data_IF_052165797026
#
_entry.id   IF_052165797026
#
_cell.length_a   1.000
_cell.length_b   1.000
_cell.length_c   1.000
_cell.angle_alpha   90.00
_cell.angle_beta   90.00
_cell.angle_gamma   90.00
#
_symmetry.space_group_name_H-M   'P 1'
#
loop_
_entity.id
_entity.type
_entity.pdbx_description
1 polymer ?
#
# COMPACT_ATOMS: atom_id res chain seq x y z
N UNK A 1 11.36 -52.79 16.03
CA UNK A 1 11.08 -53.56 16.31
C UNK A 1 9.18 -52.97 16.36
N UNK A 2 8.93 -53.91 15.44
CA UNK A 2 7.14 -53.89 14.71
C UNK A 2 6.72 -54.86 15.39
N UNK A 3 5.65 -54.63 15.11
CA UNK A 3 4.27 -55.90 14.34
C UNK A 3 3.35 -55.21 14.17
N UNK A 4 3.32 -56.00 12.44
CA UNK A 4 2.24 -56.60 11.90
C UNK A 4 0.97 -56.90 12.32
N UNK A 5 -0.28 -56.09 12.01
CA UNK A 5 -1.38 -56.94 12.50
C UNK A 5 -2.33 -56.95 11.08
N UNK A 6 -2.76 -58.30 10.37
CA UNK A 6 -2.98 -58.95 9.65
C UNK A 6 -4.54 -58.94 9.00
N UNK A 7 -5.03 -58.98 7.87
CA UNK A 7 -6.02 -59.08 7.44
C UNK A 7 -7.07 -60.17 7.97
N UNK A 8 -8.48 -59.39 7.90
CA UNK A 8 -9.53 -60.86 8.10
C UNK A 8 -10.67 -60.41 6.59
N UNK A 9 -10.18 -61.23 5.54
CA UNK A 9 -11.06 -61.52 4.72
C UNK A 9 -12.43 -62.03 5.17
N UNK A 10 -13.18 -61.55 4.75
CA UNK A 10 -15.06 -61.80 5.08
C UNK A 10 -15.16 -62.28 4.10
N UNK A 11 -15.59 -64.06 4.08
CA UNK A 11 -16.42 -64.65 2.77
C UNK A 11 -17.95 -64.46 2.18
N UNK A 12 -18.19 -64.25 1.18
CA UNK A 12 -19.98 -64.19 0.63
C UNK A 12 -20.36 -65.92 0.85
N UNK A 13 -21.18 -66.18 1.11
CA UNK A 13 -22.37 -66.91 0.89
C UNK A 13 -23.02 -66.81 0.20
N UNK A 14 -23.32 -67.67 -0.79
CA UNK A 14 -24.45 -67.98 -1.76
C UNK A 14 -25.50 -68.86 -1.53
N UNK A 15 -26.73 -68.72 -1.53
CA UNK A 15 -27.94 -68.89 -1.00
C UNK A 15 -29.17 -69.36 -2.65
N UNK A 16 -28.87 -69.84 -2.63
CA UNK A 16 -29.74 -70.10 -4.51
C UNK A 16 -31.32 -70.63 -4.03
N UNK A 17 -32.16 -70.74 -5.43
CA UNK A 17 -32.74 -71.41 -5.59
C UNK A 17 -34.75 -71.01 -4.77
N UNK A 18 -35.45 -70.47 -6.11
CA UNK A 18 -36.51 -71.83 -6.70
C UNK A 18 -37.19 -70.88 -7.62
N UNK A 19 -37.20 -71.78 -9.09
CA UNK A 19 -37.41 -71.65 -10.18
C UNK A 19 -39.18 -71.85 -10.22
N UNK A 20 -40.26 -71.49 -10.13
CA UNK A 20 -41.36 -71.36 -10.66
C UNK A 20 -41.96 -71.11 -11.81
N UNK A 21 -42.34 -71.90 -13.01
CA UNK A 21 -43.03 -71.77 -14.16
C UNK A 21 -44.00 -71.56 -13.69
N UNK A 22 -44.75 -70.34 -14.47
CA UNK A 22 -46.28 -70.27 -14.81
C UNK A 22 -46.52 -70.00 -16.12
N UNK A 23 -47.04 -70.76 -16.84
CA UNK A 23 -47.39 -70.90 -18.33
C UNK A 23 -48.71 -69.88 -18.20
N UNK A 24 -49.06 -68.73 -18.55
CA UNK A 24 -50.56 -68.03 -19.19
C UNK A 24 -49.88 -67.34 -20.42
N UNK A 25 -51.06 -68.64 -21.15
CA UNK A 25 -51.71 -67.69 -22.70
C UNK A 25 -52.19 -66.01 -22.78
N UNK A 26 -51.21 -65.13 -23.60
CA UNK A 26 -51.49 -64.41 -23.35
C UNK A 26 -52.45 -64.07 -24.93
N UNK A 27 -53.09 -63.32 -25.31
CA UNK A 27 -53.69 -63.10 -26.70
C UNK A 27 -53.23 -62.29 -26.67
N UNK A 28 -52.46 -62.08 -28.12
CA UNK A 28 -52.12 -61.15 -29.17
C UNK A 28 -52.73 -59.88 -29.48
N UNK A 29 -52.87 -58.97 -28.31
CA UNK A 29 -53.52 -57.46 -28.99
C UNK A 29 -52.44 -56.69 -29.59
N UNK A 30 -52.64 -56.70 -31.14
CA UNK A 30 -51.61 -55.45 -31.89
C UNK A 30 -51.94 -54.23 -31.10
N UNK A 31 -51.02 -53.74 -30.42
CA UNK A 31 -50.93 -52.37 -30.40
C UNK A 31 -50.78 -51.31 -31.87
N UNK A 32 -51.79 -51.04 -32.24
CA UNK A 32 -52.10 -49.93 -32.76
C UNK A 32 -50.64 -49.46 -32.47
N UNK A 33 -49.86 -48.88 -33.37
CA UNK A 33 -48.88 -47.61 -33.30
C UNK A 33 -49.69 -46.41 -32.84
N UNK A 34 -49.40 -45.75 -32.24
CA UNK A 34 -49.99 -44.27 -32.24
C UNK A 34 -49.93 -43.63 -33.50
N UNK A 35 -50.42 -42.93 -34.16
CA UNK A 35 -50.30 -41.96 -35.17
C UNK A 35 -49.55 -41.15 -34.76
N UNK A 36 -48.81 -40.09 -35.62
CA UNK A 36 -47.76 -39.14 -35.48
C UNK A 36 -48.88 -38.34 -35.25
N UNK A 37 -49.18 -37.94 -33.99
CA UNK A 37 -49.71 -36.62 -33.48
C UNK A 37 -48.75 -35.61 -33.70
N UNK A 38 -49.19 -34.41 -34.70
CA UNK A 38 -48.07 -33.46 -35.11
C UNK A 38 -47.92 -32.30 -33.38
N UNK A 39 -47.19 -32.54 -33.42
CA UNK A 39 -46.28 -31.64 -32.04
C UNK A 39 -47.04 -30.33 -32.09
N UNK A 40 -47.80 -29.68 -31.52
CA UNK A 40 -49.02 -28.60 -31.10
C UNK A 40 -47.74 -27.54 -30.50
N UNK A 41 -47.49 -26.27 -30.95
CA UNK A 41 -46.25 -25.40 -30.62
C UNK A 41 -47.04 -23.81 -30.36
N UNK A 42 -46.50 -23.09 -29.49
CA UNK A 42 -46.95 -21.51 -29.48
C UNK A 42 -46.18 -21.06 -29.91
N UNK A 43 -46.36 -19.70 -30.69
CA UNK A 43 -45.48 -19.11 -31.22
C UNK A 43 -45.16 -17.79 -30.34
N UNK A 44 -43.85 -17.23 -30.23
CA UNK A 44 -43.43 -16.40 -29.15
C UNK A 44 -42.55 -15.94 -30.71
N UNK A 45 -42.36 -13.98 -30.26
CA UNK A 45 -41.64 -13.31 -31.07
C UNK A 45 -40.75 -12.84 -30.22
N UNK A 46 -39.22 -12.68 -30.43
CA UNK A 46 -38.47 -11.58 -29.98
C UNK A 46 -39.12 -10.20 -29.52
N UNK A 47 -38.84 -9.77 -28.25
CA UNK A 47 -39.06 -8.68 -28.32
C UNK A 47 -37.82 -7.72 -27.66
N UNK A 48 -38.15 -6.39 -27.77
CA UNK A 48 -37.30 -5.34 -26.74
C UNK A 48 -36.99 -5.24 -25.34
N UNK A 49 -36.85 -5.66 -24.50
CA UNK A 49 -36.78 -5.48 -22.91
C UNK A 49 -35.39 -5.28 -22.19
N UNK A 50 -36.03 -4.39 -20.93
CA UNK A 50 -35.11 -4.67 -19.89
C UNK A 50 -35.09 -5.62 -18.90
N UNK A 51 -33.82 -6.53 -19.34
CA UNK A 51 -33.53 -7.69 -18.44
C UNK A 51 -32.56 -7.18 -16.89
N UNK A 52 -32.90 -7.68 -15.88
CA UNK A 52 -32.79 -7.91 -14.46
C UNK A 52 -31.78 -8.83 -13.72
N UNK A 53 -30.90 -8.67 -14.22
CA UNK A 53 -29.73 -10.33 -13.66
C UNK A 53 -29.47 -9.75 -12.48
N UNK A 54 -30.17 -10.58 -11.32
CA UNK A 54 -28.87 -10.09 -10.18
C UNK A 54 -28.33 -11.29 -9.88
N UNK A 55 -27.19 -11.21 -9.37
CA UNK A 55 -25.72 -11.93 -9.08
C UNK A 55 -25.55 -11.70 -7.31
N UNK A 56 -26.33 -13.02 -6.94
CA UNK A 56 -26.32 -12.98 -5.08
C UNK A 56 -25.21 -14.46 -4.80
N UNK A 57 -24.15 -13.24 -3.91
CA UNK A 57 -22.97 -13.86 -3.10
C UNK A 57 -23.30 -14.01 -1.58
N UNK A 58 -23.13 -14.77 -0.59
CA UNK A 58 -23.07 -15.00 0.59
C UNK A 58 -21.15 -14.59 0.73
N UNK A 59 -21.26 -13.50 2.07
CA UNK A 59 -20.54 -13.12 2.71
C UNK A 59 -20.22 -12.34 3.81
N UNK A 60 -19.62 -11.72 4.46
CA UNK A 60 -19.21 -11.21 5.25
C UNK A 60 -18.77 -9.78 5.38
N UNK A 61 -19.35 -9.12 6.43
CA UNK A 61 -18.78 -7.72 6.61
C UNK A 61 -17.43 -7.87 7.37
N UNK A 62 -16.69 -6.89 6.26
CA UNK A 62 -15.34 -6.78 6.97
C UNK A 62 -15.22 -4.83 7.29
N UNK A 63 -14.14 -4.91 8.27
CA UNK A 63 -13.75 -3.53 8.23
C UNK A 63 -13.39 -3.01 6.84
N UNK A 64 -13.67 -1.60 7.00
CA UNK A 64 -12.89 -1.14 5.97
C UNK A 64 -11.60 -1.11 5.76
N UNK A 65 -10.49 -1.40 7.16
CA UNK A 65 -9.53 -1.10 7.52
C UNK A 65 -9.27 -1.80 8.73
N UNK A 66 -8.69 -3.15 8.97
CA UNK A 66 -7.83 -3.79 10.11
C UNK A 66 -6.41 -3.55 10.09
N UNK A 67 -5.82 -3.27 11.25
CA UNK A 67 -4.09 -3.23 11.49
C UNK A 67 -4.18 -3.65 13.22
N UNK A 68 -3.16 -4.47 12.38
CA UNK A 68 -2.38 -5.17 13.94
C UNK A 68 -1.24 -4.89 14.35
N UNK A 69 -1.29 -3.94 15.71
CA UNK A 69 -0.30 -3.33 16.52
C UNK A 69 0.30 -4.56 17.30
N UNK A 70 1.64 -4.28 16.77
CA UNK A 70 2.92 -4.95 17.12
C UNK A 70 3.79 -4.46 17.94
N UNK A 71 4.39 -4.73 18.78
CA UNK A 71 5.84 -4.27 19.91
C UNK A 71 6.85 -3.98 18.46
N UNK A 72 7.47 -3.26 18.38
CA UNK A 72 8.62 -3.02 17.91
C UNK A 72 10.35 -3.07 18.48
N UNK A 73 10.13 -3.49 19.89
CA UNK A 73 11.12 -3.65 20.98
C UNK A 73 10.79 -4.49 21.63
N UNK A 74 11.69 -5.15 22.54
CA UNK A 74 11.21 -6.31 23.48
C UNK A 74 10.91 -4.96 24.32
N UNK A 75 9.80 -5.90 25.53
CA UNK A 75 9.93 -5.16 26.71
C UNK A 75 8.60 -6.10 27.45
N UNK A 76 8.26 -5.49 28.64
CA UNK A 76 6.91 -5.79 29.53
C UNK A 76 5.85 -5.09 29.40
N UNK A 77 4.76 -4.97 29.29
CA UNK A 77 3.68 -4.59 29.39
C UNK A 77 3.38 -4.00 30.90
N UNK A 78 3.66 -2.37 30.45
CA UNK A 78 3.59 -1.49 32.00
C UNK A 78 1.95 -1.35 32.78
N UNK A 79 1.36 -1.04 31.04
CA UNK A 79 0.08 -0.41 31.49
C UNK A 79 -0.14 -0.56 29.77
N UNK A 80 -1.80 -0.79 30.02
CA UNK A 80 -2.60 -0.96 28.98
C UNK A 80 -3.84 -0.22 29.32
N UNK A 81 -3.90 1.27 28.28
CA UNK A 81 -5.43 1.81 28.48
C UNK A 81 -6.54 1.84 27.59
N UNK A 82 -6.75 1.06 26.85
CA UNK A 82 -7.84 0.78 26.37
C UNK A 82 -8.36 -1.39 26.14
N UNK A 83 -9.66 -1.67 26.37
CA UNK A 83 -10.06 -3.00 26.08
C UNK A 83 -10.54 -3.32 24.85
N UNK A 84 -10.95 -4.30 24.64
CA UNK A 84 -11.85 -4.67 23.60
C UNK A 84 -13.48 -4.12 23.44
N UNK A 85 -13.56 -3.70 22.45
CA UNK A 85 -14.60 -2.83 22.37
C UNK A 85 -14.49 -1.15 22.72
N UNK A 86 -13.25 -0.85 23.13
CA UNK A 86 -13.54 0.59 23.10
C UNK A 86 -13.03 1.02 21.80
N UNK A 87 -13.60 2.38 21.70
CA UNK A 87 -13.49 3.25 20.78
C UNK A 87 -12.14 4.21 20.56
N UNK A 88 -11.42 4.25 19.84
CA UNK A 88 -10.16 4.76 20.02
C UNK A 88 -9.96 5.94 19.11
N UNK A 89 -8.71 6.89 19.30
CA UNK A 89 -9.32 8.22 18.27
C UNK A 89 -7.46 7.93 17.69
N UNK A 90 -7.05 8.17 16.70
CA UNK A 90 -5.87 8.66 15.75
C UNK A 90 -4.68 8.84 17.07
N UNK A 91 -3.79 9.00 16.89
CA UNK A 91 -2.67 8.91 17.90
C UNK A 91 -2.96 8.44 19.39
N UNK A 92 -3.97 7.99 19.68
CA UNK A 92 -4.29 7.51 20.92
C UNK A 92 -3.71 6.79 21.31
N UNK A 93 -3.03 6.68 23.12
CA UNK A 93 -2.27 5.82 23.54
C UNK A 93 -3.04 4.86 23.86
N UNK A 94 -2.45 3.34 23.56
CA UNK A 94 -3.40 2.05 23.54
C UNK A 94 -2.77 1.09 25.03
N UNK A 95 -1.12 0.99 25.08
CA UNK A 95 -0.32 1.05 25.80
C UNK A 95 1.06 1.56 25.96
N UNK A 96 1.88 0.82 27.05
CA UNK A 96 2.94 1.42 27.64
C UNK A 96 4.13 0.57 27.86
N UNK A 97 5.46 -0.16 27.16
CA UNK A 97 6.13 -0.67 27.76
C UNK A 97 6.98 -0.44 28.72
N UNK A 98 7.56 -1.20 29.56
CA UNK A 98 8.29 -0.95 30.49
C UNK A 98 9.58 -1.63 29.90
N UNK A 99 10.98 -0.64 29.45
CA UNK A 99 11.94 -1.03 29.03
C UNK A 99 13.19 -0.04 29.76
N UNK A 100 13.29 0.00 30.81
CA UNK A 100 14.20 0.90 31.84
C UNK A 100 15.63 1.33 31.31
N UNK A 101 16.29 0.14 30.53
CA UNK A 101 17.48 0.05 30.15
C UNK A 101 17.78 1.17 28.88
N UNK A 102 16.40 1.08 27.95
CA UNK A 102 16.81 1.67 26.81
C UNK A 102 16.71 3.63 27.35
N UNK A 103 15.47 3.79 28.37
CA UNK A 103 15.58 5.07 28.59
C UNK A 103 16.70 5.65 29.54
N UNK A 104 17.32 4.79 29.86
CA UNK A 104 18.87 5.18 30.72
C UNK A 104 19.67 5.21 29.81
N UNK A 105 19.49 4.43 28.83
CA UNK A 105 20.51 4.55 27.59
C UNK A 105 20.81 6.02 27.11
N UNK A 106 19.34 6.22 26.54
CA UNK A 106 18.88 7.36 26.01
C UNK A 106 20.04 8.49 26.84
N UNK A 107 19.28 8.50 28.11
CA UNK A 107 20.06 9.89 28.99
C UNK A 107 21.18 9.72 29.08
N UNK A 108 21.95 8.93 28.95
CA UNK A 108 23.84 8.42 28.77
C UNK A 108 23.85 9.23 27.55
N UNK A 109 23.22 9.00 26.43
CA UNK A 109 23.48 9.93 25.10
C UNK A 109 23.28 10.80 24.86
N UNK A 110 21.84 11.62 25.64
CA UNK A 110 21.77 13.20 26.08
C UNK A 110 23.02 14.05 27.02
N UNK A 111 23.75 13.14 27.92
CA UNK A 111 24.34 13.36 28.70
C UNK A 111 25.86 13.16 27.76
N UNK A 112 26.38 12.84 26.84
CA UNK A 112 27.42 13.05 25.75
C UNK A 112 26.89 14.09 24.64
N UNK A 113 26.19 14.16 24.32
CA UNK A 113 25.85 15.32 23.18
C UNK A 113 25.89 16.65 24.59
N UNK A 114 25.54 16.62 25.22
CA UNK A 114 26.01 18.25 26.40
C UNK A 114 27.59 18.14 26.48
N UNK A 115 28.32 17.27 26.42
CA UNK A 115 29.52 17.19 26.99
C UNK A 115 30.30 17.29 25.75
N UNK A 116 29.85 16.75 24.73
CA UNK A 116 30.81 17.22 23.59
C UNK A 116 30.60 18.69 22.95
N UNK A 117 28.89 19.35 23.06
CA UNK A 117 28.86 20.46 23.23
C UNK A 117 29.87 21.58 24.03
N UNK A 118 30.32 21.21 25.29
CA UNK A 118 31.24 21.85 26.18
C UNK A 118 32.31 21.73 25.49
N UNK A 119 32.99 20.70 24.67
CA UNK A 119 34.20 20.58 23.91
C UNK A 119 34.50 21.41 22.76
N UNK A 120 33.30 21.61 22.20
CA UNK A 120 33.47 22.41 21.04
C UNK A 120 33.39 24.00 21.70
N UNK A 121 32.87 24.71 22.66
CA UNK A 121 33.13 25.47 23.17
C UNK A 121 34.38 26.23 23.97
N UNK A 122 35.04 24.89 24.91
CA UNK A 122 36.78 25.06 24.83
C UNK A 122 37.45 24.70 23.60
N UNK A 123 37.22 24.27 22.25
CA UNK A 123 37.79 24.33 21.39
C UNK A 123 38.27 25.96 20.95
N UNK A 124 36.83 26.88 21.04
CA UNK A 124 36.41 28.07 20.20
C UNK A 124 37.21 29.07 21.36
N UNK A 125 37.11 28.73 22.59
CA UNK A 125 38.18 29.42 23.43
C UNK A 125 39.98 29.03 22.93
N UNK A 126 40.14 28.01 22.79
CA UNK A 126 41.91 27.90 22.17
C UNK A 126 41.72 28.57 21.05
N UNK A 127 40.78 28.95 19.88
CA UNK A 127 41.05 30.18 18.90
C UNK A 127 41.16 31.36 19.04
N UNK A 128 40.49 31.78 20.28
CA UNK A 128 40.37 32.98 20.62
C UNK A 128 41.63 33.75 21.38
N UNK A 129 42.06 32.66 22.15
CA UNK A 129 44.02 32.41 22.70
C UNK A 129 44.50 32.53 21.92
N UNK A 130 44.44 31.85 20.35
CA UNK A 130 45.69 31.13 19.40
C UNK A 130 45.33 33.00 18.41
N UNK A 131 44.24 33.47 18.51
CA UNK A 131 44.30 34.59 17.69
C UNK A 131 45.03 35.89 18.25
N UNK A 132 44.94 35.78 19.68
CA UNK A 132 45.29 37.01 20.72
C UNK A 132 47.35 36.74 20.56
N UNK A 133 47.77 35.73 20.35
CA UNK A 133 48.96 35.60 20.23
C UNK A 133 49.25 35.63 19.10
N UNK A 134 48.44 35.36 17.73
CA UNK A 134 48.59 35.92 16.69
C UNK A 134 49.10 37.60 16.55
N UNK A 135 48.09 38.12 16.91
CA UNK A 135 47.99 39.81 17.31
C UNK A 135 49.50 40.14 17.54
N UNK A 136 49.70 39.69 19.37
CA UNK A 136 50.74 40.04 19.63
C UNK A 136 52.33 39.43 18.63
N UNK A 137 52.20 38.69 18.13
CA UNK A 137 53.49 38.13 16.83
C UNK A 137 53.08 39.43 15.60
N UNK A 138 51.88 39.94 15.24
CA UNK A 138 52.26 40.91 14.02
C UNK A 138 52.80 42.02 14.54
N UNK A 139 52.28 42.37 16.15
CA UNK A 139 52.80 43.89 16.57
C UNK A 139 54.54 43.65 16.52
N UNK A 140 54.89 42.54 17.00
CA UNK A 140 56.37 42.43 17.54
C UNK A 140 56.95 42.66 15.62
N UNK A 141 56.60 41.90 14.79
CA UNK A 141 56.84 42.18 13.61
C UNK A 141 56.97 44.02 12.88
N UNK A 142 55.90 44.69 13.25
CA UNK A 142 55.69 46.09 13.70
C UNK A 142 56.65 46.54 13.81
N UNK A 143 56.90 46.19 15.29
CA UNK A 143 57.85 46.98 16.14
C UNK A 143 59.77 46.14 15.26
N UNK A 144 59.72 45.51 14.91
CA UNK A 144 60.75 44.73 14.23
C UNK A 144 61.31 45.70 12.94
N UNK A 145 60.42 45.69 12.38
CA UNK A 145 60.39 46.70 10.96
C UNK A 145 60.83 48.32 11.14
N UNK A 146 60.01 49.06 12.64
CA UNK A 146 60.14 50.05 12.73
C UNK A 146 61.62 50.30 13.16
N UNK A 147 62.31 49.06 13.79
CA UNK A 147 63.41 49.27 14.33
C UNK A 147 64.19 49.57 12.90
N UNK A 148 63.57 48.74 11.72
CA UNK A 148 64.80 48.91 10.78
C UNK A 148 64.85 50.53 10.33
N UNK A 149 64.06 50.66 9.96
CA UNK A 149 63.43 52.00 9.22
C UNK A 149 64.31 53.14 10.23
N UNK A 150 64.71 53.10 11.21
CA UNK A 150 65.47 53.91 12.19
C UNK A 150 66.79 53.54 12.04
N UNK A 151 67.42 52.50 11.73
CA UNK A 151 68.65 52.52 11.56
C UNK A 151 69.30 52.68 9.67
N UNK A 152 68.04 52.38 8.98
CA UNK A 152 68.03 52.79 7.42
C UNK A 152 68.21 54.37 7.21
N UNK A 153 67.53 55.23 8.05
CA UNK A 153 67.70 56.53 8.07
C UNK A 153 69.02 57.33 8.94
N UNK A 154 69.93 56.29 9.76
CA UNK A 154 71.23 56.25 10.49
C UNK A 154 72.03 56.08 8.82
N UNK A 155 71.91 55.10 8.84
CA UNK A 155 73.19 55.09 7.24
C UNK A 155 73.03 55.92 6.02
N UNK A 156 71.47 56.36 5.69
CA UNK A 156 71.39 57.34 4.79
C UNK A 156 71.63 58.65 5.26
N UNK A 157 72.06 58.89 6.71
CA UNK A 157 72.71 60.15 6.98
C UNK A 157 74.42 60.17 6.92
N UNK A 158 74.56 58.75 7.56
CA UNK A 158 76.49 58.71 7.33
C UNK A 158 76.17 58.71 6.30
N UNK A 159 76.20 57.85 5.59
CA UNK A 159 76.38 57.88 3.63
C UNK A 159 76.42 59.00 3.29
N UNK A 160 75.72 59.99 3.64
CA UNK A 160 75.41 60.94 3.36
C UNK A 160 76.77 62.44 3.89
N UNK A 161 76.88 61.59 4.87
CA UNK A 161 78.47 62.63 5.35
C UNK A 161 79.88 62.20 5.12
N UNK A 162 79.92 60.45 4.83
CA UNK A 162 81.16 60.03 4.28
C UNK A 162 81.29 60.68 3.01
N UNK A 163 80.34 60.87 1.97
CA UNK A 163 80.14 61.41 0.72
C UNK A 163 80.67 62.64 0.55
N UNK A 164 80.36 63.47 1.60
CA UNK A 164 80.63 64.96 1.69
C UNK A 164 81.91 65.23 2.29
N UNK A 165 82.01 64.73 3.61
CA UNK A 165 83.40 64.30 3.95
C UNK A 165 84.80 63.95 2.80
N UNK A 166 84.69 62.83 2.67
CA UNK A 166 85.17 62.38 0.56
C UNK A 166 85.90 63.57 -0.22
N UNK A 167 84.48 64.20 -0.35
CA UNK A 167 84.69 65.64 -1.16
C UNK A 167 85.52 66.70 -0.53
N UNK A 168 85.52 66.88 0.84
CA UNK A 168 86.26 67.72 1.49
C UNK A 168 88.08 67.29 1.84
N UNK A 169 88.20 66.06 2.14
CA UNK A 169 89.19 65.48 1.59
C UNK A 169 90.18 65.54 0.58
N UNK A 170 89.82 65.45 -0.92
CA UNK A 170 90.07 65.47 -1.75
C UNK A 170 90.47 66.96 -1.99
N UNK A 171 89.27 68.02 -1.33
CA UNK A 171 89.70 69.40 -1.17
C UNK A 171 90.76 69.63 -0.16
N UNK A 172 91.52 68.80 0.17
CA UNK A 172 92.50 69.12 1.34
C UNK A 172 92.21 69.99 2.36
N UNK A 173 90.56 70.11 2.71
CA UNK A 173 90.51 71.17 3.83
C UNK A 173 90.26 70.18 4.63
N UNK A 174 90.11 68.62 5.27
CA UNK A 174 90.00 68.08 6.46
C UNK A 174 90.83 66.66 6.00
N UNK A 175 91.00 66.35 7.41
CA UNK A 175 92.09 65.12 7.63
C UNK A 175 91.45 63.54 7.31
N UNK A 176 92.02 62.44 6.48
CA UNK A 176 91.83 61.56 6.54
C UNK A 176 91.14 60.83 7.70
N UNK A 177 92.45 60.76 8.57
CA UNK A 177 91.56 60.37 10.00
C UNK A 177 89.75 60.36 9.93
N UNK A 178 89.47 61.66 9.78
CA UNK A 178 88.22 62.13 10.05
C UNK A 178 86.96 61.33 8.99
N UNK A 179 87.22 60.86 8.06
CA UNK A 179 86.98 60.08 7.07
C UNK A 179 87.06 58.54 7.02
N UNK A 180 87.82 58.15 7.72
CA UNK A 180 87.91 56.65 8.03
C UNK A 180 87.45 56.50 9.50
N UNK A 181 86.90 57.48 9.95
CA UNK A 181 86.34 57.40 11.43
C UNK A 181 85.19 57.35 10.94
N UNK A 182 84.44 58.40 10.12
CA UNK A 182 83.13 58.32 9.84
C UNK A 182 82.67 57.07 8.69
N UNK A 183 83.87 56.44 8.29
CA UNK A 183 83.69 55.20 7.32
C UNK A 183 83.49 53.99 8.43
N UNK A 184 84.17 54.17 9.46
CA UNK A 184 83.97 53.34 10.30
C UNK A 184 82.34 52.98 11.05
N UNK A 185 82.03 54.44 11.19
CA UNK A 185 80.45 54.63 11.82
C UNK A 185 79.42 54.51 10.97
N UNK A 186 79.36 54.25 9.78
CA UNK A 186 79.35 53.87 8.36
C UNK A 186 78.61 52.26 8.52
N UNK A 187 79.94 52.01 8.61
CA UNK A 187 79.95 50.28 8.67
C UNK A 187 79.25 49.81 9.79
N UNK A 188 79.52 50.49 10.69
CA UNK A 188 79.19 50.08 12.05
C UNK A 188 77.56 50.10 12.11
N UNK A 189 76.48 51.19 11.35
CA UNK A 189 75.27 51.03 11.17
C UNK A 189 74.83 50.12 9.99
N UNK A 190 75.60 50.04 8.98
CA UNK A 190 75.15 49.45 7.99
C UNK A 190 74.93 47.64 8.50
N UNK A 191 75.90 47.35 9.59
CA UNK A 191 75.84 46.38 10.44
C UNK A 191 74.79 45.95 11.02
N UNK A 192 74.35 47.17 11.73
CA UNK A 192 73.32 47.31 12.93
C UNK A 192 71.83 47.26 11.88
N UNK A 193 71.72 47.73 11.10
CA UNK A 193 70.74 47.95 10.35
C UNK A 193 70.54 46.42 9.16
N UNK A 194 71.34 45.57 9.00
CA UNK A 194 71.68 44.27 8.55
C UNK A 194 71.27 43.09 9.64
N UNK A 195 71.81 43.78 10.96
CA UNK A 195 71.23 42.73 12.05
C UNK A 195 69.71 42.55 12.14
N UNK A 196 68.92 44.10 11.95
CA UNK A 196 67.55 44.56 12.41
C UNK A 196 66.77 43.85 11.36
N UNK A 197 67.49 43.93 10.09
CA UNK A 197 66.84 42.98 9.00
C UNK A 197 66.28 41.77 9.16
N UNK A 198 67.17 40.53 10.07
CA UNK A 198 67.94 39.68 10.05
C UNK A 198 66.33 39.70 11.91
N UNK A 199 66.31 40.41 12.87
CA UNK A 199 65.64 39.82 13.19
C UNK A 199 63.87 40.65 13.02
N UNK A 200 63.75 40.62 11.99
CA UNK A 200 62.35 40.92 11.13
C UNK A 200 62.25 39.57 10.87
N UNK A 201 63.22 39.09 10.07
CA UNK A 201 62.84 37.42 10.03
C UNK A 201 62.63 36.69 10.50
N UNK A 202 63.00 36.52 12.17
CA UNK A 202 62.99 35.89 13.06
C UNK A 202 61.49 36.36 13.64
N UNK A 203 61.32 37.78 13.79
CA UNK A 203 60.06 37.78 14.23
C UNK A 203 58.45 37.60 13.30
N UNK A 204 58.88 38.22 11.55
CA UNK A 204 57.82 37.25 10.72
C UNK A 204 57.95 35.58 10.90
N UNK A 205 58.38 34.77 10.99
CA UNK A 205 58.72 33.28 11.27
C UNK A 205 58.04 33.14 12.47
N UNK A 206 58.12 33.90 13.29
CA UNK A 206 56.98 33.73 14.71
C UNK A 206 56.01 33.93 13.72
N UNK A 207 55.29 34.66 13.52
CA UNK A 207 53.93 35.50 13.04
C UNK A 207 53.82 34.08 12.33
N UNK A 208 54.24 33.58 11.51
CA UNK A 208 53.37 32.37 10.37
C UNK A 208 53.74 31.38 11.76
N UNK A 209 54.49 30.81 12.13
CA UNK A 209 54.31 29.76 12.96
C UNK A 209 52.46 30.07 13.99
N UNK A 210 52.73 31.12 14.44
CA UNK A 210 51.17 31.56 15.09
C UNK A 210 49.92 31.79 14.41
N UNK A 211 50.42 31.57 12.84
CA UNK A 211 49.10 31.12 12.11
C UNK A 211 48.90 30.09 11.60
N UNK A 212 49.73 29.52 11.48
CA UNK A 212 49.71 27.90 11.56
C UNK A 212 49.00 27.60 12.31
N UNK A 213 49.25 27.59 14.00
CA UNK A 213 48.71 27.36 15.07
C UNK A 213 47.56 27.90 15.21
N UNK A 214 46.90 28.77 14.75
CA UNK A 214 45.62 30.09 14.81
C UNK A 214 44.38 28.58 13.50
N UNK A 215 45.18 28.56 12.24
CA UNK A 215 44.94 27.23 11.22
C UNK A 215 44.37 26.28 11.99
N UNK A 216 45.92 25.55 12.52
CA UNK A 216 45.22 24.37 13.13
C UNK A 216 44.02 24.29 14.41
N UNK A 217 44.03 25.53 15.42
CA UNK A 217 42.96 25.31 16.18
C UNK A 217 41.31 25.82 15.60
N UNK A 218 41.37 26.15 14.54
CA UNK A 218 40.41 26.28 13.71
C UNK A 218 39.57 25.13 13.23
N UNK A 219 40.53 24.56 13.01
CA UNK A 219 39.97 22.92 12.21
C UNK A 219 39.93 22.69 13.02
N UNK A 220 40.35 22.04 14.50
CA UNK A 220 40.43 21.25 16.01
C UNK A 220 38.88 21.97 15.94
N UNK A 221 38.56 22.90 16.61
CA UNK A 221 36.94 23.33 16.28
C UNK A 221 35.94 22.72 15.42
N UNK A 222 35.90 22.60 14.03
CA UNK A 222 35.51 21.71 12.79
C UNK A 222 35.35 20.28 13.56
N UNK A 223 36.34 19.81 13.95
CA UNK A 223 36.95 18.40 14.35
C UNK A 223 35.75 17.98 15.70
N UNK A 224 35.65 19.03 16.49
CA UNK A 224 34.40 18.88 17.33
C UNK A 224 33.31 18.90 17.47
N UNK A 225 33.11 19.59 15.97
CA UNK A 225 31.63 20.04 15.80
C UNK A 225 31.58 18.71 15.20
N UNK A 226 31.74 17.96 14.06
CA UNK A 226 31.80 16.80 13.99
C UNK A 226 31.73 15.61 14.81
N UNK A 227 32.00 15.86 16.12
CA UNK A 227 31.96 14.54 17.42
C UNK A 227 30.43 15.06 18.28
N UNK A 228 30.01 16.09 17.89
CA UNK A 228 28.77 16.82 18.35
C UNK A 228 27.88 16.31 17.14
N UNK A 229 27.60 16.05 15.81
CA UNK A 229 26.64 16.21 15.00
C UNK A 229 26.60 14.29 15.30
N UNK A 230 27.65 13.93 15.38
CA UNK A 230 27.99 12.07 15.49
C UNK A 230 26.72 11.81 16.61
N UNK A 231 27.37 12.61 17.95
CA UNK A 231 26.63 12.12 19.41
C UNK A 231 25.04 12.43 18.88
N UNK A 232 24.74 13.28 18.15
CA UNK A 232 23.46 13.85 18.39
C UNK A 232 22.85 12.74 17.17
N UNK A 233 23.23 12.67 16.45
CA UNK A 233 22.78 11.42 15.37
C UNK A 233 22.69 10.16 15.92
N UNK A 234 23.32 9.77 17.19
CA UNK A 234 23.33 8.60 18.01
C UNK A 234 22.00 8.84 18.99
N UNK A 235 22.13 10.07 19.92
CA UNK A 235 20.92 10.54 20.60
C UNK A 235 19.51 10.39 19.59
N UNK A 236 19.50 10.67 18.55
CA UNK A 236 17.82 10.83 17.71
C UNK A 236 17.80 9.28 17.52
N UNK A 237 18.76 8.63 17.16
CA UNK A 237 18.48 7.01 16.97
C UNK A 237 17.71 6.44 18.00
N UNK A 238 18.38 6.50 19.43
CA UNK A 238 17.97 6.22 20.66
C UNK A 238 16.39 6.89 20.59
N UNK A 239 16.56 7.94 20.88
CA UNK A 239 14.87 8.89 20.79
C UNK A 239 13.71 7.74 20.26
N UNK A 240 14.31 7.37 18.68
CA UNK A 240 13.36 7.01 17.58
C UNK A 240 12.88 5.85 18.64
N UNK A 241 13.66 5.04 19.19
CA UNK A 241 13.68 3.44 20.07
C UNK A 241 12.93 3.73 21.12
N UNK A 242 13.07 4.58 21.68
CA UNK A 242 12.45 5.51 22.93
C UNK A 242 10.99 5.33 23.06
N UNK A 243 10.37 6.37 21.39
CA UNK A 243 9.50 6.25 20.77
C UNK A 243 8.35 5.23 20.78
N UNK A 244 9.24 3.81 20.65
CA UNK A 244 8.54 2.83 20.47
C UNK A 244 7.99 1.96 21.63
N UNK A 245 8.38 3.00 23.05
CA UNK A 245 7.69 1.78 23.93
C UNK A 245 6.75 2.27 24.18
N UNK A 246 6.12 3.85 23.79
CA UNK A 246 4.35 4.34 23.60
C UNK A 246 3.63 3.15 22.06
N UNK A 247 2.78 2.60 22.47
CA UNK A 247 1.72 2.28 21.06
C UNK A 247 0.45 2.59 20.59
N UNK A 248 0.56 3.83 19.76
CA UNK A 248 -0.20 4.48 19.47
C UNK A 248 -1.47 4.06 18.75
N UNK A 249 -2.54 4.28 18.55
CA UNK A 249 -3.39 4.17 17.74
C UNK A 249 -3.06 4.94 16.26
N UNK A 250 -2.93 3.94 15.10
CA UNK A 250 -3.04 4.57 13.56
C UNK A 250 -4.01 5.40 13.36
N UNK A 251 -5.09 5.14 13.30
CA UNK A 251 -6.20 5.74 12.76
C UNK A 251 -7.37 5.70 14.00
N UNK A 252 -8.84 6.49 13.63
CA UNK A 252 -9.58 6.00 14.77
C UNK A 252 -10.26 4.80 14.10
N UNK A 253 -10.66 4.37 15.27
CA UNK A 253 -11.12 2.65 15.08
C UNK A 253 -11.48 1.90 16.34
N UNK A 254 -12.03 0.92 16.23
CA UNK A 254 -12.43 0.24 17.40
C UNK A 254 -11.23 -0.92 18.03
N UNK A 255 -11.47 -1.60 19.13
CA UNK A 255 -10.38 -2.68 19.48
C UNK A 255 -10.77 -3.64 19.29
N UNK A 256 -10.73 -4.53 18.29
CA UNK A 256 -11.39 -6.49 18.35
C UNK A 256 -10.57 -6.95 19.08
N UNK A 257 -9.06 -6.82 19.53
CA UNK A 257 -8.71 -7.86 19.43
C UNK A 257 -7.25 -7.18 20.73
N UNK A 258 -6.91 -7.38 22.10
CA UNK A 258 -6.33 -7.49 23.09
C UNK A 258 -5.56 -9.09 23.10
N UNK A 259 -4.40 -9.19 23.42
CA UNK A 259 -3.36 -10.51 23.19
C UNK A 259 -2.79 -10.12 24.45
N UNK A 260 -2.98 -8.90 24.98
CA UNK A 260 -1.36 -9.01 26.40
C UNK A 260 -2.08 -8.37 27.52
N UNK A 261 -1.62 -8.76 28.17
CA UNK A 261 -1.78 -8.15 30.06
C UNK A 261 -0.60 -7.50 30.86
N UNK A 262 -1.05 -6.62 31.68
CA UNK A 262 0.28 -6.09 31.96
C UNK A 262 0.97 -6.98 33.08
N UNK A 263 2.61 -6.87 32.91
CA UNK A 263 3.70 -7.64 33.27
C UNK A 263 3.68 -8.64 32.20
N UNK A 264 3.23 -8.91 30.51
CA UNK A 264 2.89 -9.77 30.02
C UNK A 264 4.70 -9.42 28.98
N UNK A 265 5.65 -10.21 28.85
CA UNK A 265 6.53 -9.90 28.06
C UNK A 265 6.09 -10.10 26.92
N UNK A 266 6.89 -9.27 25.48
CA UNK A 266 6.78 -9.21 24.53
C UNK A 266 7.84 -8.93 23.22
N UNK A 267 7.82 -9.49 22.78
CA UNK A 267 8.66 -9.93 22.09
C UNK A 267 8.82 -8.54 20.51
N UNK A 268 9.52 -8.21 19.97
CA UNK A 268 9.95 -7.26 18.99
C UNK A 268 9.54 -8.04 17.73
N UNK A 269 8.61 -7.56 16.63
CA UNK A 269 8.05 -8.42 14.91
C UNK A 269 9.41 -8.25 14.61
N UNK A 270 9.84 -9.53 14.48
CA UNK A 270 10.91 -9.68 13.38
C UNK A 270 10.40 -10.41 12.50
N UNK A 271 9.99 -9.62 11.40
CA UNK A 271 9.64 -10.57 10.19
C UNK A 271 8.83 -9.50 8.74
N UNK A 272 9.19 -9.59 8.00
CA UNK A 272 7.97 -9.13 6.85
C UNK A 272 6.86 -9.45 6.55
N UNK A 273 5.71 -7.74 7.56
CA UNK A 273 4.54 -8.21 7.56
C UNK A 273 3.81 -8.54 6.52
N UNK A 274 4.47 -7.73 5.41
CA UNK A 274 3.74 -8.58 4.00
C UNK A 274 3.54 -10.15 3.65
N UNK A 275 4.31 -10.47 4.06
CA UNK A 275 3.87 -12.35 4.05
C UNK A 275 2.95 -12.50 4.71
N UNK A 276 1.53 -11.77 4.41
CA UNK A 276 0.46 -12.91 4.61
C UNK A 276 0.57 -14.64 4.92
N UNK A 277 1.08 -15.01 5.34
CA UNK A 277 1.18 -16.80 5.35
C UNK A 277 0.50 -17.36 5.89
N UNK A 278 -0.98 -18.06 5.20
CA UNK A 278 -1.59 -18.13 5.75
C UNK A 278 -1.64 -19.76 6.66
N UNK A 279 -0.76 -20.05 6.89
CA UNK A 279 -0.39 -21.35 8.08
C UNK A 279 -0.90 -21.17 9.11
N UNK A 280 -1.61 -21.74 10.23
CA UNK A 280 -1.87 -20.92 11.30
C UNK A 280 -0.67 -21.84 12.33
N UNK A 281 0.55 -22.66 11.65
CA UNK A 281 1.32 -23.28 12.54
C UNK A 281 2.76 -22.44 12.52
N UNK A 282 3.05 -21.20 11.65
CA UNK A 282 4.31 -20.56 11.84
C UNK A 282 4.19 -19.18 12.22
N UNK A 283 2.56 -18.88 12.87
CA UNK A 283 2.51 -18.09 14.44
C UNK A 283 3.40 -17.81 15.48
N UNK A 284 4.31 -19.09 15.51
CA UNK A 284 5.17 -19.09 17.13
C UNK A 284 6.33 -18.08 16.97
N UNK A 285 6.83 -17.70 15.36
CA UNK A 285 8.02 -17.14 15.26
C UNK A 285 8.12 -15.86 15.03
N UNK A 286 6.40 -15.17 14.79
CA UNK A 286 6.40 -13.78 14.49
C UNK A 286 5.53 -13.35 16.21
N UNK A 287 6.17 -12.71 16.56
CA UNK A 287 5.52 -11.79 17.71
C UNK A 287 4.00 -12.01 17.73
N UNK A 288 2.98 -12.14 18.62
CA UNK A 288 1.37 -12.32 18.38
C UNK A 288 1.53 -10.80 18.23
N UNK A 289 0.38 -10.20 17.66
CA UNK A 289 -0.01 -8.73 17.60
C UNK A 289 -0.48 -8.30 19.21
N UNK A 290 -0.24 -7.28 19.98
CA UNK A 290 -0.46 -6.75 21.20
C UNK A 290 -2.21 -6.32 21.18
N UNK A 291 -2.63 -5.68 20.08
CA UNK A 291 -3.64 -4.80 19.89
C UNK A 291 -4.03 -5.81 17.95
N UNK A 292 -5.68 -5.40 17.82
CA UNK A 292 -6.19 -5.35 16.44
C UNK A 292 -6.84 -3.70 16.51
N UNK A 293 -6.80 -3.28 15.65
CA UNK A 293 -7.90 -1.82 15.67
C UNK A 293 -8.24 -2.07 14.45
N UNK A 294 -10.05 -1.61 14.16
CA UNK A 294 -10.74 -1.62 13.03
C UNK A 294 -11.16 -0.99 12.40
N UNK A 295 -11.36 -0.06 11.21
CA UNK A 295 -12.13 1.18 10.80
C UNK A 295 -13.45 0.74 10.71
N UNK A 296 -14.70 0.67 11.40
CA UNK A 296 -15.82 0.47 11.53
C UNK A 296 -16.81 1.53 10.82
N UNK A 297 -16.18 2.40 10.76
CA UNK A 297 -17.23 3.65 10.41
C UNK A 297 -17.68 3.64 8.78
N UNK A 298 -16.76 3.20 7.80
CA UNK A 298 -17.16 2.35 6.86
C UNK A 298 -16.97 0.77 6.72
N UNK A 299 -17.94 -0.12 6.32
CA UNK A 299 -17.80 -1.22 6.44
C UNK A 299 -17.73 -2.31 4.69
N UNK A 300 -17.06 -2.87 4.86
CA UNK A 300 -17.13 -3.35 3.53
C UNK A 300 -17.63 -5.19 3.11
N UNK A 301 -18.48 -5.28 1.87
CA UNK A 301 -19.00 -6.23 1.70
C UNK A 301 -18.24 -6.51 0.18
N UNK A 302 -17.38 -7.84 0.10
CA UNK A 302 -17.02 -8.59 -1.28
C UNK A 302 -18.31 -9.67 -1.87
N UNK A 303 -18.53 -9.56 -3.01
CA UNK A 303 -19.11 -9.85 -4.03
C UNK A 303 -18.39 -10.86 -4.78
N UNK A 304 -18.14 -12.18 -5.19
CA UNK A 304 -17.62 -12.84 -5.84
C UNK A 304 -18.47 -12.99 -7.58
N UNK A 305 -18.07 -12.31 -8.39
CA UNK A 305 -18.88 -12.63 -9.97
C UNK A 305 -18.35 -12.90 -10.31
N UNK A 306 -18.99 -14.49 -11.08
CA UNK A 306 -18.87 -15.21 -12.05
C UNK A 306 -18.50 -14.32 -13.40
N UNK A 307 -17.27 -15.45 -13.98
CA UNK A 307 -16.15 -14.48 -15.41
C UNK A 307 -17.67 -14.08 -16.61
N UNK A 308 -19.03 -14.85 -16.14
CA UNK A 308 -19.58 -14.91 -17.27
C UNK A 308 -20.74 -13.05 -17.20
N UNK A 309 -20.32 -13.17 -16.08
CA UNK A 309 -21.37 -11.88 -15.58
C UNK A 309 -20.12 -10.55 -15.46
N UNK A 310 -19.07 -10.90 -15.30
CA UNK A 310 -18.03 -9.99 -14.91
C UNK A 310 -18.03 -8.77 -16.13
N UNK A 311 -18.23 -8.92 -17.15
CA UNK A 311 -17.95 -7.81 -18.21
C UNK A 311 -19.38 -6.81 -18.19
N UNK A 312 -20.03 -7.35 -16.77
CA UNK A 312 -21.49 -6.42 -16.65
C UNK A 312 -21.53 -5.54 -15.40
N UNK A 313 -20.37 -5.60 -14.19
CA UNK A 313 -20.14 -5.28 -13.08
C UNK A 313 -19.12 -4.30 -13.36
N UNK A 314 -19.12 -2.96 -13.30
CA UNK A 314 -18.23 -2.05 -13.33
C UNK A 314 -19.00 -1.30 -12.08
N UNK A 315 -17.56 -0.26 -11.37
CA UNK A 315 -17.78 0.87 -10.41
C UNK A 315 -18.88 1.67 -10.45
N UNK A 316 -20.23 1.30 -9.72
CA UNK A 316 -21.46 2.35 -9.41
C UNK A 316 -22.81 1.62 -10.06
N UNK A 317 -22.17 0.39 -10.71
CA UNK A 317 -23.32 -0.92 -10.66
C UNK A 317 -24.24 -1.15 -9.40
N UNK A 318 -25.30 -1.38 -9.55
CA UNK A 318 -26.41 -0.69 -8.26
C UNK A 318 -26.50 -2.33 -7.89
N UNK A 319 -26.05 -1.98 -6.29
CA UNK A 319 -26.34 -3.66 -5.45
C UNK A 319 -27.41 -3.39 -4.85
N UNK A 320 -27.76 -4.45 -3.41
CA UNK A 320 -28.45 -4.49 -2.45
C UNK A 320 -27.58 -5.63 -1.57
N UNK A 321 -27.32 -5.02 -0.29
CA UNK A 321 -27.16 -6.04 0.63
C UNK A 321 -28.15 -6.37 1.65
N UNK A 322 -28.08 -7.26 1.96
CA UNK A 322 -28.77 -8.16 2.92
C UNK A 322 -27.95 -8.56 4.07
N UNK A 323 -28.55 -8.27 5.53
CA UNK A 323 -27.81 -8.62 6.52
C UNK A 323 -28.91 -9.61 7.36
N UNK A 324 -28.35 -11.15 7.86
CA UNK A 324 -29.12 -11.80 8.36
C UNK A 324 -29.33 -11.49 9.99
N UNK A 325 -28.28 -10.76 10.38
CA UNK A 325 -28.48 -10.21 11.82
C UNK A 325 -29.55 -9.54 11.92
N UNK A 326 -29.97 -8.79 11.42
CA UNK A 326 -31.27 -7.74 10.66
C UNK A 326 -32.51 -7.90 9.99
N UNK A 327 -32.85 -9.41 10.28
CA UNK A 327 -34.20 -10.09 9.95
C UNK A 327 -33.64 -9.59 8.41
N UNK A 328 -33.17 -9.79 7.58
CA UNK A 328 -32.89 -9.46 6.40
C UNK A 328 -32.72 -8.24 6.02
N UNK A 329 -32.51 -7.06 6.67
CA UNK A 329 -32.44 -5.87 6.67
C UNK A 329 -31.66 -5.08 5.04
N UNK A 330 -32.60 -4.86 4.03
CA UNK A 330 -31.96 -4.41 2.63
C UNK A 330 -31.54 -2.99 2.96
N UNK A 331 -30.45 -3.06 2.44
CA UNK A 331 -29.16 -1.74 2.38
C UNK A 331 -29.03 -1.94 0.70
N UNK A 332 -29.46 -0.65 0.18
CA UNK A 332 -29.41 -0.32 -1.28
C UNK A 332 -28.05 0.28 -1.40
N UNK A 333 -26.92 -0.02 -2.17
CA UNK A 333 -25.40 0.23 -2.41
C UNK A 333 -25.23 0.01 -4.03
N UNK A 334 -23.92 0.56 -3.92
CA UNK A 334 -23.15 0.46 -5.57
C UNK A 334 -22.08 -0.40 -5.03
N UNK A 335 -21.80 -0.99 -6.27
CA UNK A 335 -20.54 -1.67 -6.28
C UNK A 335 -19.04 -0.26 -6.22
N UNK A 336 -17.90 -0.24 -5.01
CA UNK A 336 -17.51 1.12 -5.09
C UNK A 336 -15.81 0.39 -6.07
N UNK A 337 -15.54 -0.60 -6.12
CA UNK A 337 -14.37 -1.48 -6.74
C UNK A 337 -14.78 -2.65 -7.12
N UNK A 338 -13.74 -2.95 -7.89
CA UNK A 338 -14.01 -4.54 -9.07
C UNK A 338 -12.38 -4.86 -8.56
N UNK A 339 -12.08 -6.02 -8.40
CA UNK A 339 -10.65 -6.20 -8.40
C UNK A 339 -9.93 -6.11 -9.99
N UNK A 340 -10.43 -6.44 -10.97
CA UNK A 340 -9.45 -6.04 -12.31
C UNK A 340 -9.11 -7.20 -12.78
N UNK A 341 -8.93 -8.23 -12.30
CA UNK A 341 -8.54 -9.51 -12.30
C UNK A 341 -9.45 -10.49 -11.83
N UNK A 342 -9.74 -11.99 -13.02
CA UNK A 342 -10.43 -12.78 -12.50
C UNK A 342 -9.36 -13.94 -11.25
N UNK A 343 -10.38 -14.47 -10.09
CA UNK A 343 -9.32 -15.19 -9.33
C UNK A 343 -9.67 -16.67 -10.65
N UNK A 344 -8.71 -16.95 -10.81
CA UNK A 344 -8.36 -18.56 -11.99
C UNK A 344 -8.98 -19.39 -10.96
N UNK A 345 -9.00 -19.86 -9.65
CA UNK A 345 -9.42 -20.84 -9.07
C UNK A 345 -10.76 -21.00 -8.84
N UNK A 346 -11.42 -19.89 -8.77
CA UNK A 346 -13.28 -19.48 -8.52
C UNK A 346 -13.76 -19.08 -9.64
N UNK A 347 -13.20 -18.75 -10.53
CA UNK A 347 -13.34 -17.70 -12.21
C UNK A 347 -14.43 -16.57 -11.73
N UNK A 348 -13.54 -16.38 -10.66
CA UNK A 348 -15.09 -15.03 -10.00
C UNK A 348 -14.11 -13.61 -10.31
N UNK A 349 -15.13 -12.53 -11.00
CA UNK A 349 -14.75 -11.23 -10.20
C UNK A 349 -14.77 -10.75 -9.24
N UNK A 350 -13.98 -10.39 -8.45
CA UNK A 350 -14.33 -9.61 -6.83
C UNK A 350 -15.24 -8.19 -7.07
N UNK A 351 -16.19 -7.80 -6.61
CA UNK A 351 -16.58 -6.57 -6.15
C UNK A 351 -17.02 -6.18 -4.82
N UNK A 352 -16.35 -5.18 -4.78
CA UNK A 352 -16.29 -4.31 -3.31
C UNK A 352 -17.39 -3.36 -3.33
N UNK A 353 -18.32 -3.66 -2.11
CA UNK A 353 -19.46 -2.97 -1.50
C UNK A 353 -19.41 -2.12 -0.47
N UNK A 354 -18.81 -0.81 -0.40
CA UNK A 354 -18.60 0.04 0.86
C UNK A 354 -20.07 0.54 1.32
N UNK A 355 -20.46 -0.10 2.56
CA UNK A 355 -21.28 0.70 3.46
C UNK A 355 -20.92 1.65 4.44
N UNK A 356 -21.93 3.04 4.70
CA UNK A 356 -21.18 3.68 5.74
C UNK A 356 -22.48 3.07 6.86
N UNK A 357 -21.33 3.16 8.06
CA UNK A 357 -21.87 2.50 9.17
C UNK A 357 -21.67 3.89 10.48
N UNK A 358 -22.47 4.87 10.66
CA UNK A 358 -22.10 5.45 11.08
C UNK A 358 -22.38 5.36 12.75
N UNK A 359 -23.39 4.46 12.89
CA UNK A 359 -24.16 3.96 14.03
C UNK A 359 -23.03 2.77 14.86
N UNK A 360 -22.33 2.30 13.93
CA UNK A 360 -21.26 1.37 14.38
C UNK A 360 -22.32 -0.78 14.47
N UNK A 361 -23.36 -0.18 13.67
CA UNK A 361 -24.22 -1.49 14.17
C UNK A 361 -23.97 -2.60 13.20
N UNK A 362 -23.48 -2.47 12.06
CA UNK A 362 -22.86 -3.34 11.08
C UNK A 362 -21.40 -3.90 11.91
N UNK A 363 -21.25 -5.11 12.69
CA UNK A 363 -20.19 -5.89 12.99
C UNK A 363 -19.34 -6.38 12.26
N UNK A 364 -17.83 -5.98 12.12
CA UNK A 364 -17.17 -6.84 11.39
C UNK A 364 -17.15 -8.51 11.54
N UNK A 365 -17.48 -9.54 10.72
CA UNK A 365 -17.78 -10.94 10.75
C UNK A 365 -19.22 -11.22 10.48
N UNK A 366 -20.05 -10.51 10.54
CA UNK A 366 -21.51 -10.50 10.85
C UNK A 366 -21.82 -11.13 9.20
N UNK A 367 -22.84 -12.35 9.17
CA UNK A 367 -22.71 -12.67 7.59
C UNK A 367 -24.18 -12.09 7.15
N UNK A 368 -23.38 -11.56 5.87
CA UNK A 368 -24.84 -11.00 4.61
C UNK A 368 -24.25 -11.55 3.05
N UNK A 369 -25.36 -10.93 2.67
CA UNK A 369 -25.26 -11.66 1.70
C UNK A 369 -25.35 -10.05 0.65
N UNK A 370 -24.86 -10.29 -0.73
CA UNK A 370 -24.15 -9.10 -1.59
C UNK A 370 -25.24 -9.65 -2.97
N UNK A 371 -25.85 -8.84 -3.40
CA UNK A 371 -26.90 -8.62 -4.44
C UNK A 371 -26.53 -7.45 -5.26
N UNK A 372 -25.44 -8.21 -6.35
CA UNK A 372 -25.16 -7.28 -7.81
C UNK A 372 -26.16 -7.51 -8.49
N UNK A 373 -27.07 -5.90 -8.50
CA UNK A 373 -28.22 -5.78 -9.83
C UNK A 373 -27.27 -5.35 -11.44
N UNK A 374 -27.57 -5.99 -12.41
CA UNK A 374 -27.08 -6.11 -13.62
C UNK A 374 -28.26 -5.75 -14.12
N UNK A 375 -28.06 -4.41 -15.23
CA UNK A 375 -29.30 -4.31 -15.88
C UNK A 375 -28.67 -3.84 -17.49
N UNK A 376 -29.53 -4.42 -18.02
CA UNK A 376 -29.12 -4.81 -20.01
C UNK A 376 -30.81 -3.96 -20.23
N UNK A 377 -30.28 -2.83 -20.48
CA UNK A 377 -31.83 -2.00 -21.16
C UNK A 377 -31.46 -1.87 -22.62
N UNK A 378 -33.10 -2.75 -23.40
CA UNK A 378 -32.68 -2.16 -24.80
C UNK A 378 -32.64 -3.49 -25.43
N UNK A 379 -32.50 -4.63 -25.05
CA UNK A 379 -31.85 -6.01 -25.37
C UNK A 379 -32.75 -6.55 -25.93
N UNK A 380 -32.77 -6.84 -27.03
CA UNK A 380 -33.75 -7.99 -27.64
C UNK A 380 -33.36 -9.24 -26.99
N UNK A 381 -34.76 -10.17 -26.66
CA UNK A 381 -35.05 -10.90 -25.61
C UNK A 381 -36.05 -12.17 -26.34
N UNK A 382 -35.90 -13.25 -25.85
CA UNK A 382 -36.95 -13.82 -26.04
C UNK A 382 -36.93 -14.90 -24.91
N UNK A 383 -38.21 -15.69 -24.51
CA UNK A 383 -38.56 -16.39 -23.06
C UNK A 383 -37.56 -17.46 -22.92
N UNK A 384 -37.00 -17.66 -21.55
CA UNK A 384 -36.09 -18.73 -21.30
C UNK A 384 -36.73 -20.25 -22.01
N UNK A 385 -37.82 -20.63 -22.21
CA UNK A 385 -38.91 -21.77 -22.81
C UNK A 385 -39.06 -21.93 -24.28
N UNK A 386 -38.02 -21.19 -24.59
CA UNK A 386 -37.71 -21.14 -26.38
C UNK A 386 -36.28 -21.58 -26.77
N UNK A 387 -35.48 -22.01 -25.07
CA UNK A 387 -34.35 -22.42 -25.83
C UNK A 387 -34.28 -23.50 -24.97
N UNK A 388 -33.40 -24.49 -25.78
CA UNK A 388 -33.21 -25.80 -24.86
C UNK A 388 -31.60 -26.37 -25.59
N UNK A 389 -30.97 -27.22 -25.22
CA UNK A 389 -29.33 -27.91 -25.73
C UNK A 389 -29.23 -28.57 -26.46
N UNK A 390 -28.74 -28.73 -27.58
CA UNK A 390 -28.16 -29.52 -28.29
C UNK A 390 -26.61 -29.74 -28.37
N UNK A 391 -26.27 -30.86 -27.44
CA UNK A 391 -24.92 -31.11 -27.00
C UNK A 391 -24.47 -30.00 -26.87
N UNK A 392 -23.46 -29.09 -27.05
CA UNK A 392 -22.55 -27.88 -26.17
C UNK A 392 -23.19 -26.66 -26.38
N UNK A 393 -24.20 -26.54 -27.70
CA UNK A 393 -25.02 -25.68 -28.03
C UNK A 393 -26.44 -24.76 -27.74
N UNK A 394 -26.89 -24.07 -27.53
CA UNK A 394 -27.77 -23.59 -26.66
C UNK A 394 -28.42 -23.09 -28.58
N UNK A 395 -29.53 -23.92 -28.55
CA UNK A 395 -30.75 -23.69 -29.73
C UNK A 395 -32.13 -23.30 -29.44
N UNK A 396 -32.53 -22.72 -30.31
CA UNK A 396 -34.49 -22.86 -30.12
C UNK A 396 -34.45 -22.95 -32.13
N UNK A 397 -36.06 -23.02 -31.89
CA UNK A 397 -36.58 -23.38 -33.23
C UNK A 397 -38.05 -22.45 -33.55
N UNK A 398 -37.24 -22.04 -34.95
CA UNK A 398 -38.03 -21.19 -35.70
C UNK A 398 -39.11 -21.78 -36.53
N UNK A 399 -40.29 -20.62 -36.71
CA UNK A 399 -41.38 -21.66 -37.50
C UNK A 399 -40.86 -20.90 -38.97
N UNK A 400 -40.91 -22.11 -40.04
CA UNK A 400 -40.96 -21.25 -41.82
C UNK A 400 -41.19 -22.20 -42.22
N UNK A 401 -42.20 -22.00 -43.26
CA UNK A 401 -43.55 -22.34 -44.26
C UNK A 401 -43.98 -23.90 -43.49
N UNK A 402 -44.31 -23.19 -42.69
CA UNK A 402 -45.19 -24.74 -41.85
C UNK A 402 -44.29 -25.69 -41.09
N UNK A 403 -42.71 -25.76 -41.25
CA UNK A 403 -41.49 -26.80 -40.43
C UNK A 403 -41.26 -25.91 -39.11
N UNK A 404 -40.53 -26.57 -38.52
CA UNK A 404 -39.44 -26.06 -37.40
C UNK A 404 -38.20 -26.39 -38.43
N UNK A 405 -37.39 -25.51 -37.90
CA UNK A 405 -35.84 -25.15 -38.33
C UNK A 405 -35.21 -24.59 -37.08
N UNK A 406 -34.28 -25.53 -36.59
CA UNK A 406 -32.97 -25.49 -35.09
C UNK A 406 -32.11 -24.05 -36.09
N UNK A 407 -32.19 -23.07 -35.25
CA UNK A 407 -31.57 -22.21 -34.89
C UNK A 407 -30.32 -22.43 -33.86
N UNK A 408 -28.77 -22.10 -34.08
CA UNK A 408 -28.08 -21.92 -32.84
C UNK A 408 -28.06 -20.72 -32.35
N UNK A 409 -27.88 -20.48 -30.77
CA UNK A 409 -28.60 -19.58 -30.26
C UNK A 409 -26.55 -18.84 -29.54
N UNK A 410 -26.22 -17.47 -29.32
CA UNK A 410 -25.64 -17.11 -28.41
C UNK A 410 -26.31 -15.94 -28.02
N UNK A 411 -26.03 -16.23 -26.12
CA UNK A 411 -27.18 -15.62 -25.49
C UNK A 411 -26.44 -14.80 -24.61
N UNK A 412 -26.83 -13.92 -24.27
CA UNK A 412 -26.77 -12.79 -23.12
C UNK A 412 -26.96 -12.94 -21.74
N UNK A 413 -27.44 -11.94 -21.28
CA UNK A 413 -27.75 -11.75 -19.65
C UNK A 413 -29.40 -12.60 -19.75
N UNK A 414 -29.59 -13.34 -18.45
CA UNK A 414 -30.74 -14.13 -18.05
C UNK A 414 -31.41 -13.24 -16.95
N UNK A 415 -32.89 -12.63 -16.71
CA UNK A 415 -33.30 -12.69 -15.58
C UNK A 415 -34.27 -14.06 -14.88
N UNK A 416 -34.15 -15.06 -15.55
CA UNK A 416 -34.92 -16.36 -15.49
C UNK A 416 -35.78 -16.70 -16.47
N UNK A 417 -36.87 -15.87 -17.01
CA UNK A 417 -37.44 -15.66 -17.44
C UNK A 417 -37.07 -15.40 -18.82
N UNK A 418 -37.14 -14.34 -19.37
CA UNK A 418 -36.30 -13.49 -20.79
C UNK A 418 -34.57 -13.86 -20.32
N UNK A 419 -34.61 -14.48 -21.78
CA UNK A 419 -33.26 -14.62 -22.00
C UNK A 419 -32.55 -13.50 -23.29
N UNK A 420 -31.62 -12.55 -23.33
CA UNK A 420 -30.83 -11.85 -24.15
C UNK A 420 -30.78 -12.70 -25.34
N UNK A 421 -30.77 -12.41 -26.30
CA UNK A 421 -30.23 -13.22 -27.60
C UNK A 421 -29.27 -12.23 -28.26
N UNK A 422 -27.85 -13.01 -28.45
CA UNK A 422 -26.80 -11.49 -28.84
C UNK A 422 -26.71 -12.23 -30.62
N UNK A 423 -26.77 -13.65 -30.91
CA UNK A 423 -26.55 -13.67 -31.96
C UNK A 423 -27.10 -14.90 -32.43
N UNK A 424 -27.80 -15.27 -34.02
CA UNK A 424 -28.43 -16.60 -34.30
C UNK A 424 -27.17 -17.19 -35.35
N UNK A 425 -27.19 -18.08 -35.36
CA UNK A 425 -26.65 -19.53 -35.99
C UNK A 425 -27.20 -19.63 -37.20
N UNK A 426 -27.19 -18.63 -38.73
CA UNK A 426 -27.80 -19.23 -39.58
C UNK A 426 -26.75 -20.00 -40.71
N UNK A 427 -26.73 -21.52 -40.84
CA UNK A 427 -25.38 -22.53 -41.43
C UNK A 427 -24.64 -22.18 -40.61
N UNK A 428 -23.17 -21.47 -41.55
CA UNK A 428 -21.85 -21.46 -40.47
C UNK A 428 -22.27 -20.09 -40.15
N UNK A 429 -22.75 -18.93 -40.21
CA UNK A 429 -22.50 -18.01 -40.14
C UNK A 429 -23.40 -17.13 -38.74
N UNK A 430 -22.94 -16.46 -37.80
CA UNK A 430 -23.04 -16.24 -36.71
C UNK A 430 -23.75 -14.39 -37.57
N UNK A 431 -25.01 -13.99 -37.32
CA UNK A 431 -25.63 -13.41 -37.23
C UNK A 431 -26.59 -12.27 -36.61
N UNK A 432 -26.91 -11.09 -37.15
CA UNK A 432 -27.31 -10.47 -35.75
C UNK A 432 -29.27 -10.40 -36.06
N UNK A 433 -29.22 -11.26 -34.41
CA UNK A 433 -31.26 -11.47 -34.94
C UNK A 433 -32.28 -9.99 -35.22
N UNK A 434 -32.87 -10.61 -35.98
CA UNK A 434 -33.67 -9.72 -36.83
C UNK A 434 -34.53 -9.18 -35.57
N UNK A 435 -35.14 -9.77 -35.29
CA UNK A 435 -36.48 -9.85 -33.97
C UNK A 435 -37.79 -9.63 -34.94
N UNK A 436 -38.19 -10.36 -36.34
CA UNK A 436 -38.96 -11.03 -36.70
C UNK A 436 -39.06 -12.45 -36.73
N UNK A 437 -38.13 -13.26 -36.38
CA UNK A 437 -37.95 -14.13 -36.20
C UNK A 437 -39.57 -14.70 -35.23
N UNK A 438 -39.90 -15.74 -35.93
CA UNK A 438 -41.30 -16.81 -34.55
C UNK A 438 -40.57 -17.93 -34.26
N UNK A 439 -39.96 -17.32 -32.65
CA UNK A 439 -39.93 -18.63 -32.08
C UNK A 439 -40.91 -19.66 -31.41
N UNK A 440 -40.49 -20.57 -31.16
CA UNK A 440 -41.16 -21.77 -30.79
C UNK A 440 -41.03 -22.21 -29.16
N UNK A 441 -42.28 -22.09 -28.23
CA UNK A 441 -42.35 -22.30 -26.99
C UNK A 441 -43.34 -23.69 -26.64
N UNK A 442 -42.85 -24.27 -26.31
CA UNK A 442 -43.29 -25.69 -25.84
C UNK A 442 -42.57 -26.40 -25.79
N UNK A 443 -42.98 -28.00 -25.69
CA UNK A 443 -42.18 -29.34 -25.49
C UNK A 443 -40.76 -29.43 -26.49
N UNK A 444 -39.66 -28.80 -26.59
CA UNK A 444 -38.21 -28.61 -27.67
C UNK A 444 -38.12 -29.90 -28.03
N UNK A 445 -37.90 -31.03 -26.77
CA UNK A 445 -37.12 -32.20 -26.96
C UNK A 445 -37.77 -33.12 -27.58
N UNK A 446 -39.16 -32.69 -27.84
CA UNK A 446 -39.44 -34.06 -28.89
C UNK A 446 -39.47 -32.93 -30.63
N UNK A 447 -38.78 -32.19 -30.51
CA UNK A 447 -38.66 -31.28 -32.05
C UNK A 447 -37.65 -31.91 -32.13
N UNK A 448 -37.54 -32.35 -33.91
CA UNK A 448 -36.55 -32.35 -34.64
C UNK A 448 -36.50 -30.96 -35.84
N UNK A 449 -35.09 -30.91 -36.30
CA UNK A 449 -35.26 -30.15 -37.92
C UNK A 449 -35.73 -30.62 -38.59
N UNK A 450 -36.91 -29.42 -39.53
CA UNK A 450 -37.62 -30.12 -40.28
C UNK A 450 -39.06 -30.79 -40.57
N UNK A 451 -39.21 -30.54 -39.21
CA UNK A 451 -40.81 -31.42 -39.18
C UNK A 451 -41.86 -30.40 -38.90
N UNK A 452 -43.08 -31.17 -39.68
CA UNK A 452 -43.86 -30.25 -39.66
C UNK A 452 -44.98 -30.20 -38.00
N UNK A 453 -45.15 -28.65 -37.94
CA UNK A 453 -45.70 -28.55 -36.51
C UNK A 453 -47.19 -28.21 -36.57
N UNK A 454 -48.20 -28.06 -35.55
CA UNK A 454 -49.80 -27.33 -35.69
C UNK A 454 -49.25 -26.58 -34.62
N UNK A 455 -49.44 -25.32 -35.21
CA UNK A 455 -50.04 -23.59 -34.58
C UNK A 455 -50.93 -23.81 -33.74
N UNK A 456 -50.83 -23.52 -32.13
CA UNK A 456 -51.89 -23.08 -31.54
C UNK A 456 -51.72 -21.80 -31.63
N UNK A 457 -53.02 -21.35 -32.10
CA UNK A 457 -53.71 -19.71 -32.23
C UNK A 457 -54.36 -19.01 -31.41
N UNK A 458 -54.46 -19.90 -30.22
CA UNK A 458 -55.12 -19.85 -28.56
C UNK A 458 -54.59 -19.20 -27.61
N UNK A 459 -53.16 -18.84 -28.31
CA UNK A 459 -52.61 -17.57 -27.09
C UNK A 459 -52.49 -16.08 -27.42
N UNK A 460 -53.50 -15.24 -27.88
CA UNK A 460 -53.06 -13.87 -28.17
C UNK A 460 -52.06 -13.55 -26.77
N UNK A 461 -51.31 -12.50 -27.18
CA UNK A 461 -50.26 -11.83 -26.59
C UNK A 461 -51.50 -11.70 -25.18
N UNK A 462 -50.96 -11.46 -23.89
CA UNK A 462 -51.34 -10.73 -22.97
C UNK A 462 -51.11 -9.18 -22.83
N UNK A 463 -51.80 -8.23 -23.30
CA UNK A 463 -51.66 -7.02 -23.63
C UNK A 463 -51.38 -6.57 -22.26
N UNK A 464 -49.93 -6.10 -22.17
CA UNK A 464 -49.67 -5.53 -21.08
C UNK A 464 -50.57 -4.86 -20.01
N UNK A 465 -50.90 -4.84 -18.80
CA UNK A 465 -51.61 -3.99 -18.23
C UNK A 465 -50.57 -3.23 -17.34
N UNK A 466 -50.74 -2.14 -17.82
CA UNK A 466 -49.96 -0.86 -17.57
C UNK A 466 -49.93 -0.86 -15.66
N UNK A 467 -48.43 -0.63 -15.14
CA UNK A 467 -48.51 -0.52 -13.85
C UNK A 467 -49.30 1.20 -13.65
N UNK A 468 -49.89 0.67 -11.86
CA UNK A 468 -51.11 2.11 -11.65
C UNK A 468 -49.58 3.23 -11.05
N UNK A 469 -49.83 4.26 -12.20
CA UNK A 469 -48.83 5.51 -11.68
C UNK A 469 -49.28 6.13 -10.76
N UNK A 470 -48.69 6.15 -9.23
CA UNK A 470 -49.08 6.64 -7.91
C UNK A 470 -48.98 8.29 -8.51
N UNK A 471 -50.42 8.50 -8.70
CA UNK A 471 -49.97 10.29 -8.12
C UNK A 471 -49.87 10.80 -7.00
N UNK A 472 -49.01 11.64 -7.38
CA UNK A 472 -48.23 12.50 -6.05
C UNK A 472 -49.97 13.36 -5.26
N UNK A 473 -50.05 12.49 -4.33
CA UNK A 473 -50.92 13.50 -3.60
C UNK A 473 -49.88 14.62 -2.47
N UNK A 474 -49.82 15.90 -3.53
CA UNK A 474 -49.92 17.18 -2.44
C UNK A 474 -51.12 17.26 -1.60
N UNK A 475 -50.67 17.31 0.06
CA UNK A 475 -51.48 18.49 0.99
C UNK A 475 -51.07 18.71 1.84
N UNK A 476 -50.44 19.62 2.25
CA UNK A 476 -50.41 20.36 3.25
C UNK A 476 -49.24 20.17 4.70
#
# INVERSE_FOLDING_TARGET
>A
MTPIFTSKTLTLTILGLSTLSFAGCSKNTEHAKPSPTMPEVTLVKAETRNILRTVGQPGFVEAYEQTSIFAKIPGYIEKWNVDIGDKVKKDQLLATLFVPELIEEYGFKQAKVALDKVLVDQAKRLVDSADGTLKAAIAKVVKAKADVGKFDADVVRWQSEVKRLTNLVAQRVVDQQILDESTRQLRSYESARDASIAQVMVADAERVACEANLAKAKVDVLAADATVKVAEADEKRLAALVGYIKLPSPYDGIVVLRNANTGDFVQAATGDQTARSMTPDQSASRGAPIFAIARTDIVRIFVDVPEGDANFVNIGTNAEVRVQAFNDMRIDAKVTRTSWALNVRSRTLRAEIDLINPDAKLLPGMYAYGYVKIERNNVLAIPTACITKRGDLPVAYILKDGKCYELGLKLGASDGIWQELLSVKNGDTWEKPKGDEAFIKGDLDELDNNVTVKVNESAKPEENKKAPTKEASKSK
#
